data_IF_292498143158
#
_entry.id   IF_292498143158
#
_cell.length_a   1.000
_cell.length_b   1.000
_cell.length_c   1.000
_cell.angle_alpha   90.00
_cell.angle_beta   90.00
_cell.angle_gamma   90.00
#
_symmetry.space_group_name_H-M   'P 1'
#
loop_
_entity.id
_entity.type
_entity.pdbx_description
1 polymer ?
#
# COMPACT_ATOMS: atom_id res chain seq x y z
N UNK A 1 27.31 -0.01 -88.51
CA UNK A 1 26.15 -1.24 -89.22
C UNK A 1 25.13 -1.52 -88.75
N UNK A 2 24.27 -0.75 -89.32
CA UNK A 2 23.31 -1.57 -90.82
C UNK A 2 21.77 -0.86 -90.37
N UNK A 3 21.38 0.00 -90.47
CA UNK A 3 20.28 0.75 -91.54
C UNK A 3 19.07 -0.80 -91.37
N UNK A 4 17.80 -0.05 -91.24
CA UNK A 4 16.80 0.62 -92.51
C UNK A 4 15.67 -0.08 -91.67
N UNK A 5 14.96 0.99 -91.39
CA UNK A 5 13.91 1.86 -92.08
C UNK A 5 12.65 1.32 -92.87
N UNK A 6 11.46 2.38 -92.42
CA UNK A 6 10.01 2.11 -93.22
C UNK A 6 9.15 1.06 -93.15
N UNK A 7 7.75 1.16 -92.59
CA UNK A 7 6.86 2.25 -93.66
C UNK A 7 5.17 2.27 -92.83
N UNK A 8 5.05 3.76 -93.05
CA UNK A 8 3.78 4.19 -92.48
C UNK A 8 2.61 3.30 -93.35
N UNK A 9 1.48 3.94 -92.60
CA UNK A 9 0.49 3.58 -92.87
C UNK A 9 -0.62 4.53 -92.27
N UNK A 10 -1.04 5.04 -92.86
CA UNK A 10 -1.99 5.79 -92.24
C UNK A 10 -3.99 5.11 -92.33
N UNK A 11 -4.78 5.29 -91.55
CA UNK A 11 -5.91 4.53 -91.55
C UNK A 11 -7.05 5.94 -90.77
N UNK A 12 -7.37 6.71 -91.43
CA UNK A 12 -8.76 7.46 -90.71
C UNK A 12 -9.66 6.73 -90.23
N UNK A 13 -10.20 6.84 -88.98
CA UNK A 13 -11.38 5.92 -88.37
C UNK A 13 -11.94 7.53 -87.43
N UNK A 14 -13.24 8.08 -87.89
CA UNK A 14 -14.26 8.27 -87.15
C UNK A 14 -14.25 8.94 -85.86
N UNK A 15 -14.68 10.09 -85.74
CA UNK A 15 -15.14 10.28 -84.02
C UNK A 15 -17.27 9.64 -84.28
N UNK A 16 -16.65 8.80 -82.91
CA UNK A 16 -18.17 8.34 -82.44
C UNK A 16 -18.49 9.38 -81.43
N UNK A 17 -19.35 10.58 -81.27
CA UNK A 17 -19.69 11.38 -80.00
C UNK A 17 -20.72 10.85 -79.39
N UNK A 18 -19.98 10.04 -77.90
CA UNK A 18 -20.94 9.07 -77.03
C UNK A 18 -21.39 10.35 -76.32
N UNK A 19 -22.87 10.69 -76.06
CA UNK A 19 -23.35 11.46 -75.30
C UNK A 19 -23.57 10.68 -73.97
N UNK A 20 -22.88 10.96 -72.90
CA UNK A 20 -23.06 10.86 -71.26
C UNK A 20 -24.18 11.19 -71.06
N UNK A 21 -25.17 11.00 -70.37
CA UNK A 21 -26.10 11.28 -70.09
C UNK A 21 -25.93 10.98 -68.61
N UNK A 22 -25.13 11.80 -67.90
CA UNK A 22 -25.19 11.96 -66.44
C UNK A 22 -27.05 11.67 -65.76
N UNK A 23 -27.25 10.52 -65.04
CA UNK A 23 -28.18 9.97 -64.43
C UNK A 23 -28.46 11.21 -63.41
N UNK A 24 -29.67 11.86 -62.97
CA UNK A 24 -29.80 12.51 -61.73
C UNK A 24 -29.66 11.71 -60.31
N UNK A 25 -28.91 12.30 -59.60
CA UNK A 25 -28.40 11.49 -58.31
C UNK A 25 -29.93 11.54 -57.35
N UNK A 26 -30.55 10.52 -56.95
CA UNK A 26 -32.05 11.00 -56.50
C UNK A 26 -32.08 11.34 -55.02
N UNK A 27 -32.20 12.31 -54.83
CA UNK A 27 -32.40 13.31 -53.79
C UNK A 27 -32.84 12.24 -52.51
N UNK A 28 -33.16 11.13 -52.16
CA UNK A 28 -32.77 10.31 -51.35
C UNK A 28 -31.74 9.57 -51.50
N UNK A 29 -30.50 9.89 -51.90
CA UNK A 29 -29.45 9.03 -51.68
C UNK A 29 -28.52 10.17 -50.64
N UNK A 30 -28.73 11.82 -50.88
CA UNK A 30 -27.98 12.61 -50.43
C UNK A 30 -28.77 12.71 -48.84
N UNK A 31 -30.10 12.71 -49.03
CA UNK A 31 -30.26 12.61 -47.28
C UNK A 31 -29.78 11.51 -46.58
N UNK A 32 -30.05 10.03 -46.98
CA UNK A 32 -29.06 9.25 -46.19
C UNK A 32 -27.79 9.43 -45.73
N UNK A 33 -26.99 9.82 -47.11
CA UNK A 33 -25.45 10.22 -46.68
C UNK A 33 -25.39 11.03 -45.42
N UNK A 34 -26.14 12.18 -45.62
CA UNK A 34 -26.64 13.48 -44.38
C UNK A 34 -27.15 12.29 -43.13
N UNK A 35 -28.04 11.86 -43.13
CA UNK A 35 -28.50 10.86 -41.61
C UNK A 35 -27.23 10.22 -41.59
N UNK A 36 -26.39 9.58 -41.69
CA UNK A 36 -25.48 8.64 -41.81
C UNK A 36 -24.00 9.64 -41.16
N UNK A 37 -23.97 10.41 -41.67
CA UNK A 37 -23.13 11.72 -41.03
C UNK A 37 -22.92 12.26 -39.80
N UNK A 38 -24.27 12.65 -39.60
CA UNK A 38 -25.01 13.32 -38.40
C UNK A 38 -24.56 12.31 -37.02
N UNK A 39 -25.12 11.33 -37.80
CA UNK A 39 -24.86 9.90 -36.52
C UNK A 39 -23.30 9.44 -36.23
N UNK A 40 -22.62 9.62 -37.04
CA UNK A 40 -20.82 9.27 -36.92
C UNK A 40 -20.66 10.38 -35.95
N UNK A 41 -21.31 11.68 -36.28
CA UNK A 41 -20.89 13.13 -35.79
C UNK A 41 -21.34 13.06 -34.24
N UNK A 42 -22.23 12.71 -34.36
CA UNK A 42 -22.89 12.59 -32.57
C UNK A 42 -22.60 11.28 -31.49
N UNK A 43 -21.76 10.19 -32.21
CA UNK A 43 -21.13 9.44 -31.88
C UNK A 43 -19.80 9.62 -31.38
N UNK A 44 -19.37 10.54 -32.26
CA UNK A 44 -17.85 11.34 -31.89
C UNK A 44 -18.15 12.02 -30.35
N UNK A 45 -18.96 12.96 -30.78
CA UNK A 45 -19.01 14.04 -29.43
C UNK A 45 -19.25 13.25 -28.44
N UNK A 46 -20.28 11.97 -28.44
CA UNK A 46 -20.73 11.11 -27.02
C UNK A 46 -19.08 10.87 -26.68
N UNK A 47 -18.52 10.09 -27.66
CA UNK A 47 -17.22 9.32 -27.06
C UNK A 47 -16.17 10.41 -26.39
N UNK A 48 -16.29 11.90 -27.20
CA UNK A 48 -15.24 12.83 -26.71
C UNK A 48 -15.75 13.41 -25.17
N UNK A 49 -16.94 13.60 -24.90
CA UNK A 49 -18.01 13.67 -23.46
C UNK A 49 -17.41 12.84 -22.64
N UNK A 50 -17.44 11.45 -22.35
CA UNK A 50 -17.15 10.49 -21.68
C UNK A 50 -16.12 10.04 -21.32
N UNK A 51 -15.14 10.39 -22.51
CA UNK A 51 -13.38 10.53 -22.09
C UNK A 51 -12.67 11.67 -21.09
N UNK A 52 -13.58 12.66 -21.90
CA UNK A 52 -13.42 13.88 -21.00
C UNK A 52 -14.01 13.86 -19.39
N UNK A 53 -15.23 13.06 -19.12
CA UNK A 53 -15.60 12.82 -18.05
C UNK A 53 -14.75 11.62 -17.09
N UNK A 54 -14.50 10.83 -17.61
CA UNK A 54 -13.34 9.61 -16.83
C UNK A 54 -12.28 10.44 -16.64
N UNK A 55 -11.25 11.52 -17.54
CA UNK A 55 -10.32 12.01 -17.28
C UNK A 55 -10.78 12.92 -15.96
N UNK A 56 -11.16 13.63 -15.99
CA UNK A 56 -11.76 14.22 -14.69
C UNK A 56 -12.05 13.68 -13.52
N UNK A 57 -12.82 12.60 -13.66
CA UNK A 57 -12.99 11.90 -12.87
C UNK A 57 -11.55 11.48 -11.99
N UNK A 58 -10.60 10.79 -12.64
CA UNK A 58 -9.49 10.52 -12.79
C UNK A 58 -8.73 10.93 -11.96
N UNK A 59 -8.56 12.32 -12.43
CA UNK A 59 -7.93 13.36 -11.49
C UNK A 59 -8.18 13.62 -10.38
N UNK A 60 -9.75 13.69 -9.78
CA UNK A 60 -10.29 14.06 -9.15
C UNK A 60 -9.69 13.09 -7.87
N UNK A 61 -9.87 11.75 -8.28
CA UNK A 61 -9.19 10.14 -7.47
C UNK A 61 -8.12 10.71 -7.25
N UNK A 62 -7.13 10.98 -7.86
CA UNK A 62 -5.60 11.21 -7.49
C UNK A 62 -5.81 12.28 -7.16
N UNK A 63 -5.54 13.22 -7.35
CA UNK A 63 -5.94 14.49 -5.91
C UNK A 63 -6.23 14.04 -4.41
N UNK A 64 -7.34 13.37 -4.34
CA UNK A 64 -7.88 12.68 -3.12
C UNK A 64 -7.16 11.74 -2.78
N UNK A 65 -6.08 10.59 -3.32
CA UNK A 65 -5.53 10.09 -2.93
C UNK A 65 -4.49 10.51 -2.36
N UNK A 66 -3.55 11.76 -2.97
CA UNK A 66 -2.52 12.52 -2.83
C UNK A 66 -2.64 13.53 -1.28
N UNK A 67 -4.33 13.89 -1.36
CA UNK A 67 -4.55 14.85 0.09
C UNK A 67 -4.53 13.66 1.10
N UNK A 68 -5.34 11.96 1.29
CA UNK A 68 -5.14 11.23 2.26
C UNK A 68 -3.90 11.00 2.64
N UNK A 69 -2.98 10.67 1.19
CA UNK A 69 -1.77 10.17 1.14
C UNK A 69 -1.04 11.72 2.81
N UNK A 70 -0.52 12.78 1.99
CA UNK A 70 -0.20 13.77 2.58
C UNK A 70 -0.82 14.02 3.76
N UNK A 71 -2.01 13.77 4.15
CA UNK A 71 -2.64 13.99 5.90
C UNK A 71 -2.32 12.76 6.43
N UNK A 72 -1.85 11.64 6.28
CA UNK A 72 -1.62 10.76 6.51
C UNK A 72 0.40 11.22 6.93
N UNK A 73 0.86 11.04 5.67
CA UNK A 73 2.72 11.67 6.17
C UNK A 73 2.49 12.46 7.67
N UNK A 74 1.76 13.23 7.49
CA UNK A 74 1.90 14.65 8.54
C UNK A 74 1.85 13.67 9.88
N UNK A 75 0.62 12.60 9.90
CA UNK A 75 0.47 12.06 11.63
C UNK A 75 2.03 11.09 11.46
N UNK A 76 2.65 10.41 10.78
CA UNK A 76 3.69 9.78 10.94
C UNK A 76 5.23 10.20 11.13
N UNK A 77 5.10 11.69 11.03
CA UNK A 77 6.28 12.63 11.38
C UNK A 77 6.59 12.77 12.92
N UNK A 78 6.65 11.57 13.67
CA UNK A 78 6.79 11.58 15.22
C UNK A 78 8.33 12.17 15.78
N UNK A 79 9.29 12.07 14.63
CA UNK A 79 10.11 12.93 14.76
C UNK A 79 10.48 14.03 14.45
N UNK A 80 9.11 15.03 14.18
CA UNK A 80 8.94 16.11 13.69
C UNK A 80 8.35 16.99 13.96
N UNK A 81 7.59 16.60 15.60
CA UNK A 81 6.67 17.63 16.21
C UNK A 81 7.40 18.72 16.93
N UNK A 82 6.65 19.82 16.67
CA UNK A 82 7.06 20.87 17.55
C UNK A 82 6.63 20.86 18.82
N UNK A 83 6.42 19.72 19.10
CA UNK A 83 5.99 19.32 20.64
C UNK A 83 7.33 19.28 21.71
N UNK A 84 7.33 19.53 22.65
CA UNK A 84 8.68 19.30 23.57
C UNK A 84 8.82 17.80 24.12
N UNK A 85 7.23 17.61 24.10
CA UNK A 85 7.02 16.04 24.83
C UNK A 85 5.76 15.55 24.10
N UNK A 86 6.21 14.08 23.94
CA UNK A 86 5.05 13.46 23.36
C UNK A 86 4.81 12.35 24.31
N UNK A 87 3.29 12.03 24.14
CA UNK A 87 2.20 11.08 25.12
C UNK A 87 2.30 9.93 24.06
N UNK A 88 2.68 8.73 25.10
CA UNK A 88 2.60 7.06 24.25
C UNK A 88 1.78 6.32 25.75
N UNK A 89 1.87 5.31 25.08
CA UNK A 89 1.33 4.34 25.62
C UNK A 89 1.81 2.76 25.27
N UNK A 90 1.92 1.97 26.16
CA UNK A 90 2.30 0.63 25.92
C UNK A 90 1.11 -0.41 26.18
N UNK A 91 1.16 -0.90 24.80
CA UNK A 91 -0.28 -2.10 25.31
C UNK A 91 0.14 -3.51 25.29
N UNK A 92 -0.57 -4.64 25.86
CA UNK A 92 -0.46 -6.14 25.49
C UNK A 92 -1.68 -6.45 25.76
N UNK A 93 -1.83 -7.85 26.01
CA UNK A 93 -3.22 -8.80 26.84
C UNK A 93 -3.62 -8.66 27.98
N UNK A 94 -2.77 -7.72 28.83
CA UNK A 94 -3.21 -7.03 30.02
C UNK A 94 -4.02 -5.91 30.18
N UNK A 95 -3.99 -5.53 29.20
CA UNK A 95 -5.06 -4.09 29.05
C UNK A 95 -6.42 -4.71 28.36
N UNK A 96 -6.74 -5.72 28.31
CA UNK A 96 -8.01 -6.22 27.59
C UNK A 96 -7.70 -5.73 26.22
N UNK A 97 -9.40 -5.42 25.37
CA UNK A 97 -9.79 -4.89 24.85
C UNK A 97 -9.81 -3.46 24.52
N UNK A 98 -9.21 -2.82 23.55
CA UNK A 98 -8.57 -1.59 23.51
C UNK A 98 -9.54 -0.74 22.70
N UNK A 99 -10.23 0.65 22.93
CA UNK A 99 -10.66 1.38 22.29
C UNK A 99 -10.17 2.07 21.28
N UNK A 100 -9.17 2.17 20.29
CA UNK A 100 -8.15 2.79 19.65
C UNK A 100 -8.85 4.10 19.14
N UNK A 101 -10.11 3.74 18.87
CA UNK A 101 -10.89 5.47 18.37
C UNK A 101 -10.88 6.60 19.46
N UNK A 102 -11.10 5.79 20.76
CA UNK A 102 -10.59 6.57 22.11
C UNK A 102 -9.52 7.43 21.81
N UNK A 103 -8.65 5.96 21.86
CA UNK A 103 -7.14 6.39 22.36
C UNK A 103 -6.14 6.76 21.30
N UNK A 104 -6.96 6.95 20.10
CA UNK A 104 -6.00 7.74 19.18
C UNK A 104 -6.54 9.75 19.47
N UNK A 105 -7.25 9.94 20.05
CA UNK A 105 -7.38 11.69 20.47
C UNK A 105 -6.62 11.44 21.48
N UNK A 106 -5.37 10.57 22.54
CA UNK A 106 -5.06 10.82 23.61
C UNK A 106 -3.42 10.77 23.62
N UNK A 107 -3.19 10.17 22.82
CA UNK A 107 -2.16 9.22 22.31
C UNK A 107 -1.32 10.09 21.13
N UNK A 108 -0.26 10.51 21.23
CA UNK A 108 0.75 10.49 20.19
C UNK A 108 1.62 9.59 19.41
N UNK A 109 1.91 8.21 20.08
CA UNK A 109 2.46 6.65 19.74
C UNK A 109 1.74 5.76 20.73
N UNK A 110 1.75 4.29 20.08
CA UNK A 110 1.39 3.12 21.09
C UNK A 110 2.51 2.43 20.85
N UNK A 111 3.15 1.56 21.50
CA UNK A 111 4.40 0.39 21.78
C UNK A 111 2.91 -0.87 22.04
N UNK A 112 3.09 -2.06 21.27
CA UNK A 112 1.99 -3.35 21.36
C UNK A 112 3.10 -4.41 21.25
N UNK A 113 2.76 -4.91 22.67
CA UNK A 113 3.31 -6.22 22.89
C UNK A 113 2.97 -7.08 21.83
N UNK A 114 4.02 -7.46 21.03
CA UNK A 114 3.48 -8.70 19.78
C UNK A 114 3.68 -10.35 20.37
N UNK A 115 5.01 -10.40 21.91
CA UNK A 115 4.47 -11.60 21.92
C UNK A 115 5.57 -11.65 23.51
N UNK A 116 5.68 -12.43 24.11
CA UNK A 116 6.32 -12.82 25.62
C UNK A 116 7.14 -14.34 25.05
N UNK A 117 8.26 -14.65 25.87
CA UNK A 117 8.95 -15.86 26.46
C UNK A 117 8.20 -16.36 27.60
N UNK A 118 7.31 -17.96 27.50
CA UNK A 118 7.47 -18.21 28.98
C UNK A 118 8.07 -18.08 29.79
N UNK A 119 7.92 -17.62 31.17
CA UNK A 119 9.01 -17.58 32.13
C UNK A 119 9.07 -18.79 33.29
N UNK A 120 8.44 -19.91 32.88
CA UNK A 120 8.94 -21.24 33.42
C UNK A 120 9.64 -22.05 31.27
N UNK A 121 8.64 -22.33 30.97
CA UNK A 121 9.39 -23.10 30.07
C UNK A 121 10.45 -23.15 28.83
N UNK A 122 9.78 -21.47 29.14
CA UNK A 122 10.70 -20.67 27.94
C UNK A 122 10.35 -20.55 26.23
N UNK A 123 8.76 -21.09 25.97
CA UNK A 123 8.71 -21.01 25.05
C UNK A 123 8.04 -19.70 24.20
N UNK A 124 8.12 -19.44 23.04
CA UNK A 124 8.05 -18.19 22.50
C UNK A 124 6.26 -18.18 22.03
N UNK A 125 5.77 -17.20 22.76
CA UNK A 125 3.88 -17.01 22.53
C UNK A 125 3.97 -15.21 21.75
N UNK A 126 2.72 -15.96 21.03
CA UNK A 126 1.77 -14.55 20.65
C UNK A 126 1.64 -14.17 21.24
N UNK A 127 1.26 -12.70 21.74
CA UNK A 127 0.43 -11.75 22.31
C UNK A 127 -1.20 -12.61 21.46
N UNK A 128 -2.35 -12.57 22.46
CA UNK A 128 -3.51 -12.65 21.94
C UNK A 128 -3.93 -11.65 21.19
N UNK A 129 -3.54 -10.64 21.95
CA UNK A 129 -4.76 -9.21 21.46
C UNK A 129 -3.22 -8.70 19.94
N UNK A 130 -2.14 -9.04 20.24
CA UNK A 130 -1.05 -8.21 19.03
C UNK A 130 -1.63 -8.05 17.86
N UNK A 131 -2.34 -9.02 17.02
CA UNK A 131 -2.74 -8.54 15.49
C UNK A 131 -3.84 -7.52 16.01
N UNK A 132 -4.60 -7.29 16.53
CA UNK A 132 -5.96 -6.84 16.53
C UNK A 132 -5.56 -5.40 17.05
N UNK A 133 -4.62 -4.91 18.02
CA UNK A 133 -4.11 -3.87 18.53
C UNK A 133 -3.51 -3.21 17.07
N UNK A 134 -2.48 -3.98 16.40
CA UNK A 134 -2.13 -3.32 15.56
C UNK A 134 -3.01 -3.26 14.28
N UNK A 135 -3.72 -3.71 14.04
CA UNK A 135 -4.28 -3.62 12.91
C UNK A 135 -5.40 -2.52 13.16
N UNK A 136 -5.84 -1.91 14.40
CA UNK A 136 -6.85 -1.24 15.10
C UNK A 136 -5.99 0.25 15.26
N UNK A 137 -5.60 0.39 16.11
CA UNK A 137 -4.11 1.42 16.41
C UNK A 137 -3.82 1.87 15.04
N UNK A 138 -3.60 0.81 13.91
CA UNK A 138 -2.98 1.61 12.64
C UNK A 138 -4.45 2.15 12.15
N UNK A 139 -5.53 1.57 11.92
CA UNK A 139 -6.80 2.00 11.53
C UNK A 139 -7.30 3.79 11.86
N UNK A 140 -6.87 3.63 13.14
CA UNK A 140 -7.10 4.36 13.81
C UNK A 140 -6.48 5.89 14.03
N UNK A 141 -4.66 5.56 13.07
CA UNK A 141 -4.15 6.66 12.57
C UNK A 141 -3.09 6.71 13.89
N UNK A 142 -3.00 5.73 14.77
CA UNK A 142 -1.18 5.67 15.60
C UNK A 142 -0.31 5.46 15.47
N UNK A 143 0.90 6.19 15.44
CA UNK A 143 2.23 5.54 14.82
C UNK A 143 2.36 4.55 15.73
N UNK A 144 2.95 3.29 15.15
CA UNK A 144 3.05 2.29 16.90
C UNK A 144 4.51 1.69 15.98
N UNK A 145 4.79 1.51 17.92
CA UNK A 145 6.50 0.27 17.61
C UNK A 145 5.77 -1.46 18.01
N UNK A 146 6.52 -1.95 18.62
CA UNK A 146 6.43 -2.97 19.08
C UNK A 146 7.64 -3.75 19.58
N UNK A 147 7.18 -4.36 21.00
CA UNK A 147 8.04 -5.16 22.21
C UNK A 147 7.43 -6.58 21.94
N UNK A 148 8.62 -7.01 22.47
CA UNK A 148 8.45 -8.47 23.22
C UNK A 148 9.18 -8.36 24.44
N UNK A 149 8.08 -9.20 25.42
CA UNK A 149 8.95 -9.69 26.53
C UNK A 149 9.75 -10.78 26.77
N UNK A 150 10.55 -10.89 27.18
CA UNK A 150 12.11 -11.37 26.94
C UNK A 150 11.95 -11.90 28.97
N UNK A 151 12.04 -13.38 28.16
CA UNK A 151 13.16 -14.28 29.48
C UNK A 151 13.84 -15.07 28.96
N UNK A 152 14.64 -14.43 27.94
CA UNK A 152 16.11 -15.63 27.37
C UNK A 152 16.76 -15.13 28.46
N UNK A 153 18.05 -16.29 28.23
CA UNK A 153 19.12 -16.41 29.10
C UNK A 153 19.73 -16.70 28.18
N UNK A 154 20.40 -16.65 27.18
CA UNK A 154 21.28 -16.75 25.98
C UNK A 154 21.10 -15.85 24.61
N UNK A 155 21.87 -15.58 23.81
CA UNK A 155 22.31 -14.98 22.35
C UNK A 155 20.67 -15.59 21.62
N UNK A 156 21.08 -16.93 21.59
CA UNK A 156 19.98 -17.92 20.85
C UNK A 156 18.44 -17.29 21.11
N UNK A 157 18.42 -17.23 22.30
CA UNK A 157 17.10 -16.96 22.75
C UNK A 157 16.29 -15.76 22.37
N UNK A 158 17.71 -14.65 22.69
CA UNK A 158 17.26 -13.40 21.99
C UNK A 158 17.29 -13.03 20.27
N UNK A 159 17.87 -13.47 19.64
CA UNK A 159 17.62 -14.11 18.19
C UNK A 159 16.36 -14.35 17.51
N UNK A 160 16.26 -15.43 18.47
CA UNK A 160 14.36 -16.10 18.28
C UNK A 160 13.63 -14.85 18.45
N UNK A 161 13.41 -14.56 19.65
CA UNK A 161 12.77 -13.16 19.90
C UNK A 161 12.95 -12.08 18.88
N UNK A 162 14.03 -11.90 19.11
CA UNK A 162 13.51 -10.77 17.48
C UNK A 162 13.12 -11.18 16.56
N UNK A 163 13.84 -12.33 15.62
CA UNK A 163 13.07 -13.39 14.68
C UNK A 163 11.56 -12.88 14.56
N UNK A 164 11.01 -13.72 15.75
CA UNK A 164 9.52 -13.60 16.14
C UNK A 164 8.85 -11.83 15.73
N UNK A 165 9.33 -11.07 16.23
CA UNK A 165 8.93 -9.82 16.50
C UNK A 165 9.17 -9.11 15.30
N UNK A 166 10.12 -9.24 14.23
CA UNK A 166 10.44 -8.97 13.37
C UNK A 166 8.97 -9.54 12.39
N UNK A 167 9.15 -10.83 12.22
CA UNK A 167 7.86 -11.48 11.47
C UNK A 167 6.52 -11.19 12.21
N UNK A 168 6.35 -10.87 12.39
CA UNK A 168 5.16 -10.16 12.92
C UNK A 168 4.94 -8.71 12.73
N UNK A 169 5.81 -7.98 12.96
CA UNK A 169 5.87 -6.50 12.75
C UNK A 169 5.93 -6.16 10.71
N UNK A 170 6.33 -7.13 10.37
CA UNK A 170 6.55 -6.91 8.67
C UNK A 170 5.20 -6.99 7.73
N UNK A 171 4.03 -8.00 8.60
CA UNK A 171 3.19 -7.76 8.34
C UNK A 171 1.98 -6.58 8.53
N UNK A 172 2.63 -5.61 8.98
CA UNK A 172 1.85 -4.26 9.57
C UNK A 172 2.89 -3.23 9.01
N UNK A 173 1.90 -1.71 9.48
CA UNK A 173 2.59 -0.37 9.19
C UNK A 173 3.61 0.09 10.50
N UNK A 174 4.67 -1.20 10.80
CA UNK A 174 5.29 -0.64 11.96
C UNK A 174 6.06 0.71 11.83
N UNK A 175 6.23 1.49 12.57
CA UNK A 175 6.76 3.15 12.09
C UNK A 175 8.17 3.06 12.89
N UNK A 176 7.90 2.60 14.31
CA UNK A 176 8.66 2.67 15.47
C UNK A 176 9.34 1.76 15.69
N UNK A 177 10.75 2.07 16.96
CA UNK A 177 11.03 0.66 16.80
C UNK A 177 10.44 -0.85 17.18
N UNK A 178 11.37 -1.17 17.59
CA UNK A 178 11.47 -2.92 18.42
C UNK A 178 11.89 -2.78 19.03
N UNK A 179 11.35 -3.50 20.06
CA UNK A 179 12.00 -2.99 21.52
C UNK A 179 11.98 -4.43 22.66
N UNK A 180 13.05 -4.82 23.38
CA UNK A 180 13.41 -6.22 24.17
C UNK A 180 13.10 -5.41 25.25
N UNK A 181 11.81 -6.11 26.14
CA UNK A 181 11.26 -5.95 27.58
C UNK A 181 12.26 -6.79 28.34
N UNK A 182 13.41 -6.54 28.90
CA UNK A 182 13.89 -7.08 29.70
C UNK A 182 13.96 -7.23 30.88
N UNK A 183 13.15 -8.19 31.56
CA UNK A 183 12.71 -7.78 32.75
C UNK A 183 12.69 -9.10 34.22
N UNK A 184 13.11 -8.91 35.20
CA UNK A 184 12.88 -10.14 36.08
C UNK A 184 11.41 -10.49 36.29
N UNK A 185 11.04 -11.68 36.21
CA UNK A 185 9.57 -12.04 36.23
C UNK A 185 8.59 -12.75 38.07
N UNK A 186 8.30 -12.24 38.34
CA UNK A 186 7.37 -12.60 39.49
C UNK A 186 6.36 -13.58 38.93
N UNK A 187 5.83 -15.48 39.65
CA UNK A 187 4.48 -15.25 39.61
C UNK A 187 3.82 -15.14 40.86
N UNK A 188 2.75 -14.88 40.40
CA UNK A 188 1.34 -14.73 42.31
C UNK A 188 2.00 -15.72 43.26
N UNK A 189 2.66 -16.96 42.77
CA UNK A 189 3.23 -18.06 43.41
C UNK A 189 4.52 -17.60 44.45
N UNK A 190 5.05 -16.41 44.16
CA UNK A 190 6.34 -16.31 44.07
C UNK A 190 7.60 -17.03 43.55
N UNK A 191 7.22 -17.63 42.38
CA UNK A 191 7.94 -18.49 41.77
C UNK A 191 9.39 -17.25 40.95
N UNK A 192 9.83 -17.63 40.83
CA UNK A 192 11.11 -16.50 40.30
C UNK A 192 11.24 -16.98 38.64
N UNK A 193 11.12 -16.02 37.36
CA UNK A 193 10.96 -16.51 36.45
C UNK A 193 12.40 -17.38 35.77
N UNK A 194 12.69 -17.62 33.98
CA UNK A 194 14.18 -18.18 33.87
C UNK A 194 14.83 -17.05 33.53
N UNK A 195 14.83 -15.73 33.84
CA UNK A 195 15.60 -14.72 33.51
C UNK A 195 16.33 -14.79 35.13
N UNK A 196 15.36 -14.37 35.97
CA UNK A 196 16.10 -14.16 37.05
C UNK A 196 16.45 -15.92 38.08
N UNK A 197 16.19 -16.79 37.92
CA UNK A 197 16.65 -17.91 38.22
C UNK A 197 17.96 -18.35 37.26
N UNK A 198 18.39 -17.90 35.86
CA UNK A 198 19.41 -18.12 35.58
C UNK A 198 20.71 -17.49 36.28
N UNK A 199 20.43 -16.38 36.78
CA UNK A 199 21.55 -15.45 37.94
C UNK A 199 22.68 -15.28 36.89
N UNK A 200 22.26 -14.76 35.70
CA UNK A 200 23.22 -14.25 34.93
C UNK A 200 24.18 -12.81 35.03
N UNK A 201 25.21 -12.93 34.77
CA UNK A 201 26.40 -11.46 34.87
C UNK A 201 25.88 -10.59 34.05
N UNK A 202 26.48 -9.69 34.78
CA UNK A 202 25.81 -8.18 33.84
C UNK A 202 26.29 -8.34 32.13
N UNK A 203 27.87 -9.20 31.89
CA UNK A 203 28.02 -9.68 30.99
C UNK A 203 27.01 -10.58 29.89
N UNK A 204 26.72 -11.66 30.43
CA UNK A 204 25.88 -12.48 30.45
C UNK A 204 24.48 -11.71 29.80
N UNK A 205 23.58 -10.88 30.54
CA UNK A 205 22.48 -9.99 30.32
C UNK A 205 22.65 -9.29 28.85
N UNK A 206 24.14 -8.23 29.13
CA UNK A 206 24.42 -8.03 28.25
C UNK A 206 24.95 -8.42 26.92
N UNK A 207 25.21 -9.33 26.67
CA UNK A 207 25.31 -10.23 25.42
C UNK A 207 23.78 -10.63 24.64
N UNK A 208 22.98 -11.05 25.36
CA UNK A 208 21.92 -11.34 25.64
C UNK A 208 20.64 -10.21 24.55
N UNK A 209 20.77 -8.71 25.26
CA UNK A 209 20.25 -7.82 24.51
C UNK A 209 20.89 -7.23 23.24
N UNK A 210 22.44 -7.47 23.69
CA UNK A 210 22.99 -7.30 22.33
C UNK A 210 22.28 -7.94 21.26
N UNK A 211 22.19 -9.33 21.27
CA UNK A 211 22.03 -10.07 20.31
C UNK A 211 20.32 -9.99 19.79
N UNK A 212 19.57 -9.53 20.70
CA UNK A 212 18.10 -9.25 20.17
C UNK A 212 18.48 -7.44 19.42
#
# INVERSE_FOLDING_TARGET
MSTKTKHKKKHTAKKKNTKITKKPKTKSNVRKKKKAAAKVGAGLDRRRKITVAVSTILVVIIAITVVIAAQNSEKHNFLNTDKDIAYGIDVSSHNGKIDWKTVSKNVDFAFIRVGYRGYTEGELNEDKFSKKNLAEAQKAGVPVGVYIYSQAINEKEAEEEADFAVQIAKKYDVTLPIFIDCEYAYSKGGHTGRLHSAKLSKKEITAVVNAF
#
